data_IF_423079512167
#
_entry.id   IF_423079512167
#
_cell.length_a   1.000
_cell.length_b   1.000
_cell.length_c   1.000
_cell.angle_alpha   90.00
_cell.angle_beta   90.00
_cell.angle_gamma   90.00
#
_symmetry.space_group_name_H-M   'P 1'
#
loop_
_entity.id
_entity.type
_entity.pdbx_description
1 polymer ?
#
# COMPACT_ATOMS: atom_id res chain seq x y z
N UNK A 1 -41.41 -13.33 48.52
CA UNK A 1 -42.16 -14.16 49.52
C UNK A 1 -43.41 -15.43 49.00
N UNK A 2 -43.54 -16.49 49.24
CA UNK A 2 -44.49 -17.81 48.42
C UNK A 2 -45.55 -17.59 49.21
N UNK A 3 -46.59 -18.19 48.33
CA UNK A 3 -48.15 -18.90 48.32
C UNK A 3 -48.76 -19.23 47.69
N UNK A 4 -49.17 -20.31 46.45
CA UNK A 4 -49.86 -21.38 46.86
C UNK A 4 -51.14 -20.99 47.64
N UNK A 5 -51.85 -22.25 47.42
CA UNK A 5 -52.55 -23.53 46.93
C UNK A 5 -53.85 -22.77 46.39
N UNK A 6 -54.48 -23.57 45.62
CA UNK A 6 -54.82 -25.31 45.07
C UNK A 6 -55.65 -26.29 43.97
N UNK A 7 -56.14 -26.78 44.29
CA UNK A 7 -56.56 -27.59 43.15
C UNK A 7 -57.64 -27.79 41.80
N UNK A 8 -57.10 -28.95 40.98
CA UNK A 8 -57.50 -29.08 40.00
C UNK A 8 -59.03 -29.12 39.73
N UNK A 9 -59.68 -29.03 38.13
CA UNK A 9 -60.68 -29.23 37.82
C UNK A 9 -62.20 -28.69 37.56
N UNK A 10 -62.06 -27.91 36.69
CA UNK A 10 -63.53 -27.65 35.84
C UNK A 10 -64.76 -26.86 36.29
N UNK A 11 -64.90 -25.71 35.58
CA UNK A 11 -66.00 -25.69 34.87
C UNK A 11 -66.05 -23.85 34.34
N UNK A 12 -65.79 -22.98 33.92
CA UNK A 12 -66.26 -23.47 32.22
C UNK A 12 -66.97 -21.45 32.27
N UNK A 13 -66.55 -20.85 31.54
CA UNK A 13 -67.23 -19.54 30.65
C UNK A 13 -65.88 -19.22 29.84
N UNK A 14 -66.19 -19.59 28.34
CA UNK A 14 -66.80 -19.14 27.35
C UNK A 14 -66.61 -17.66 26.92
N UNK A 15 -66.39 -17.44 25.57
CA UNK A 15 -66.37 -17.80 24.33
C UNK A 15 -66.10 -16.74 23.39
N UNK A 16 -65.31 -16.95 22.76
CA UNK A 16 -65.51 -16.30 20.75
C UNK A 16 -65.03 -15.10 20.86
N UNK A 17 -64.41 -14.49 19.53
CA UNK A 17 -64.48 -14.74 18.46
C UNK A 17 -63.21 -13.91 17.65
N UNK A 18 -63.45 -15.14 16.23
CA UNK A 18 -62.32 -14.52 15.35
C UNK A 18 -63.04 -13.86 14.44
N UNK A 19 -62.20 -12.87 13.73
CA UNK A 19 -62.71 -12.26 12.25
C UNK A 19 -61.79 -11.36 11.62
N UNK A 20 -61.38 -10.72 10.53
CA UNK A 20 -60.87 -9.81 9.64
C UNK A 20 -59.43 -9.80 10.17
N UNK A 21 -58.31 -10.34 9.35
CA UNK A 21 -58.73 -10.18 7.60
C UNK A 21 -59.09 -8.90 6.99
N UNK A 22 -58.24 -7.84 7.41
CA UNK A 22 -58.20 -6.73 6.23
C UNK A 22 -56.65 -5.70 6.44
N UNK A 23 -56.44 -5.39 5.88
CA UNK A 23 -55.56 -3.93 5.72
C UNK A 23 -53.83 -4.27 6.30
N UNK A 24 -53.10 -5.33 5.87
CA UNK A 24 -51.96 -5.71 5.76
C UNK A 24 -51.69 -5.60 3.86
N UNK A 25 -51.84 -4.58 3.18
CA UNK A 25 -52.16 -3.92 2.26
C UNK A 25 -51.92 -2.53 2.14
N UNK A 26 -51.19 -1.62 2.29
CA UNK A 26 -50.50 -0.43 1.66
C UNK A 26 -49.69 -0.23 2.41
N UNK A 27 -48.29 -0.42 3.30
CA UNK A 27 -46.91 -0.07 3.70
C UNK A 27 -46.00 -1.11 3.49
N UNK A 28 -45.80 -1.77 2.45
CA UNK A 28 -45.12 -2.67 1.80
C UNK A 28 -44.33 -2.45 0.43
N UNK A 29 -44.65 -0.96 -0.18
CA UNK A 29 -44.40 -0.44 -1.52
C UNK A 29 -43.19 0.76 -1.62
N UNK A 30 -42.88 1.23 -0.75
CA UNK A 30 -41.92 2.34 -0.52
C UNK A 30 -40.76 2.29 0.19
N UNK A 31 -39.53 0.82 -0.33
CA UNK A 31 -37.94 1.15 0.33
C UNK A 31 -37.09 0.35 -0.68
N UNK A 32 -37.29 0.07 -2.20
CA UNK A 32 -36.59 -1.12 -3.06
C UNK A 32 -36.49 -0.31 -4.31
N UNK A 33 -35.84 1.02 -3.93
CA UNK A 33 -35.34 1.79 -5.17
C UNK A 33 -33.97 2.09 -4.66
N UNK A 34 -32.73 2.13 -5.39
CA UNK A 34 -31.91 2.70 -5.02
C UNK A 34 -30.84 2.45 -4.00
N UNK A 35 -30.99 1.20 -3.54
CA UNK A 35 -29.06 0.53 -3.20
C UNK A 35 -28.26 0.77 -4.08
N UNK A 36 -28.33 0.31 -5.24
CA UNK A 36 -27.54 0.06 -6.70
C UNK A 36 -26.61 1.73 -6.51
N UNK A 37 -27.34 2.86 -7.46
CA UNK A 37 -27.09 3.85 -7.23
C UNK A 37 -26.09 4.45 -6.12
N UNK A 38 -25.59 4.20 -5.30
CA UNK A 38 -24.78 4.68 -4.26
C UNK A 38 -23.84 3.73 -3.91
N UNK A 39 -23.52 2.63 -4.73
CA UNK A 39 -22.53 1.84 -4.79
C UNK A 39 -21.91 2.03 -6.39
N UNK A 40 -23.00 1.68 -7.30
CA UNK A 40 -22.56 1.75 -8.84
C UNK A 40 -22.13 3.41 -9.29
N UNK A 41 -22.74 4.46 -8.68
CA UNK A 41 -22.79 5.97 -8.62
C UNK A 41 -21.12 6.53 -8.08
N UNK A 42 -20.50 6.13 -7.38
CA UNK A 42 -19.11 6.20 -6.63
C UNK A 42 -17.98 5.39 -7.87
N UNK A 43 -18.17 4.47 -8.03
CA UNK A 43 -17.54 3.52 -9.06
C UNK A 43 -17.30 3.61 -9.80
N UNK A 44 -18.67 4.16 -11.00
CA UNK A 44 -18.60 4.63 -11.91
C UNK A 44 -18.18 6.52 -12.12
N UNK A 45 -18.20 7.15 -11.13
CA UNK A 45 -17.81 8.25 -10.64
C UNK A 45 -16.09 8.01 -11.03
N UNK A 46 -15.53 7.20 -10.06
CA UNK A 46 -13.75 6.97 -9.84
C UNK A 46 -13.64 6.00 -11.17
N UNK A 47 -14.26 5.89 -11.83
CA UNK A 47 -13.67 5.04 -13.36
C UNK A 47 -14.21 6.04 -15.19
N UNK A 48 -14.76 7.09 -14.26
CA UNK A 48 -14.92 8.31 -15.29
C UNK A 48 -13.95 9.63 -14.77
N UNK A 49 -13.52 9.33 -13.77
CA UNK A 49 -12.59 11.10 -13.74
C UNK A 49 -10.95 10.56 -13.63
N UNK A 50 -10.66 9.31 -14.01
CA UNK A 50 -9.82 8.22 -13.20
C UNK A 50 -9.34 8.26 -11.91
N UNK A 51 -7.60 7.69 -11.45
CA UNK A 51 -7.57 7.85 -10.50
C UNK A 51 -6.84 9.21 -9.60
N UNK A 52 -6.81 9.44 -8.69
CA UNK A 52 -5.63 10.52 -8.69
C UNK A 52 -4.48 10.38 -9.20
N UNK A 53 -3.73 11.99 -9.67
CA UNK A 53 -2.75 11.79 -10.86
C UNK A 53 -1.59 11.11 -10.29
N UNK A 54 -0.93 10.78 -11.22
CA UNK A 54 0.20 9.56 -10.77
C UNK A 54 1.22 10.44 -11.93
N UNK A 55 2.42 9.72 -11.28
CA UNK A 55 3.75 9.91 -12.32
C UNK A 55 4.58 8.34 -12.50
N UNK A 56 4.12 7.65 -13.60
CA UNK A 56 4.99 6.43 -13.69
C UNK A 56 6.81 6.98 -13.81
N UNK A 57 7.47 5.80 -13.17
CA UNK A 57 8.75 5.76 -13.11
C UNK A 57 9.38 4.67 -14.08
N UNK A 58 10.36 4.42 -14.32
CA UNK A 58 10.84 3.02 -14.85
C UNK A 58 11.96 3.10 -14.22
N UNK A 59 12.36 1.63 -14.08
CA UNK A 59 12.95 0.98 -13.46
C UNK A 59 14.52 0.90 -14.06
N UNK A 60 15.80 1.24 -13.57
CA UNK A 60 16.77 1.12 -13.65
C UNK A 60 17.62 0.17 -12.75
N UNK A 61 18.24 -1.00 -13.20
CA UNK A 61 18.91 -1.22 -12.11
C UNK A 61 20.44 -0.39 -12.16
N UNK A 62 21.40 -0.66 -11.14
CA UNK A 62 22.73 -0.40 -10.46
C UNK A 62 24.03 -1.27 -11.02
N UNK A 63 24.69 -0.99 -11.44
CA UNK A 63 25.53 -1.31 -12.35
C UNK A 63 27.31 -1.57 -11.53
N UNK A 64 26.98 -0.94 -10.83
CA UNK A 64 28.14 -1.03 -9.50
C UNK A 64 27.78 -1.76 -8.56
N UNK A 65 29.18 -2.96 -8.97
CA UNK A 65 28.99 -4.48 -7.88
C UNK A 65 28.71 -4.26 -6.13
N UNK A 66 29.16 -2.87 -5.82
CA UNK A 66 28.82 -2.67 -3.96
C UNK A 66 27.11 -2.62 -4.00
N UNK A 67 26.21 -1.82 -4.96
CA UNK A 67 24.88 -1.47 -4.80
C UNK A 67 24.02 -2.67 -5.04
N UNK A 68 23.89 -3.40 -4.05
CA UNK A 68 23.40 -4.98 -3.83
C UNK A 68 22.57 -5.15 -2.28
N UNK A 69 21.05 -5.31 -2.33
CA UNK A 69 20.25 -5.47 -1.70
C UNK A 69 20.57 -6.24 -0.74
N UNK A 70 20.20 -6.64 0.64
CA UNK A 70 20.36 -7.38 1.54
C UNK A 70 20.59 -8.78 0.94
N UNK A 71 20.02 -9.51 0.10
CA UNK A 71 20.03 -10.88 -0.26
C UNK A 71 20.66 -10.67 -1.57
N UNK A 72 21.53 -9.78 -1.92
CA UNK A 72 22.84 -9.74 -2.81
C UNK A 72 21.84 -9.51 -3.90
N UNK A 73 20.85 -9.70 -4.21
CA UNK A 73 20.23 -9.02 -5.95
C UNK A 73 20.54 -7.67 -6.21
N UNK A 74 20.98 -7.08 -7.66
CA UNK A 74 21.34 -6.00 -7.88
C UNK A 74 20.32 -4.95 -7.43
N UNK A 75 20.23 -3.93 -6.84
CA UNK A 75 20.24 -2.73 -6.12
C UNK A 75 19.28 -1.85 -7.72
N UNK A 76 18.61 -1.07 -7.44
CA UNK A 76 17.95 -0.09 -8.27
C UNK A 76 17.00 1.18 -8.12
N UNK A 77 17.15 2.18 -9.03
CA UNK A 77 16.52 2.95 -9.00
C UNK A 77 15.41 3.47 -9.92
N UNK A 78 13.93 4.06 -9.89
CA UNK A 78 12.98 4.46 -10.67
C UNK A 78 13.54 5.50 -10.81
N UNK A 79 13.02 6.07 -12.44
CA UNK A 79 13.43 7.13 -12.85
C UNK A 79 12.29 7.56 -14.38
N UNK A 80 11.86 9.12 -13.80
CA UNK A 80 10.94 10.12 -14.86
C UNK A 80 12.04 11.18 -15.35
N UNK A 81 12.21 11.34 -16.47
CA UNK A 81 12.74 12.30 -17.08
C UNK A 81 12.08 13.51 -16.86
N UNK A 82 12.37 14.62 -17.00
CA UNK A 82 11.80 16.08 -16.66
C UNK A 82 11.72 16.99 -17.78
N UNK A 83 11.89 18.20 -18.02
CA UNK A 83 12.61 18.90 -18.87
C UNK A 83 13.78 19.93 -18.70
N UNK A 84 14.45 19.20 -19.46
CA UNK A 84 16.18 19.87 -19.51
C UNK A 84 16.18 21.15 -18.10
N UNK A 85 15.29 22.00 -18.15
CA UNK A 85 15.43 23.20 -16.86
C UNK A 85 14.75 23.16 -15.74
N UNK A 86 14.27 21.61 -15.47
CA UNK A 86 13.34 21.66 -14.38
C UNK A 86 14.10 21.09 -13.50
N UNK A 87 14.01 21.39 -12.06
CA UNK A 87 14.30 21.21 -10.81
C UNK A 87 14.81 19.54 -11.04
N UNK A 88 15.47 18.55 -9.90
CA UNK A 88 15.38 17.31 -9.40
C UNK A 88 14.70 16.82 -8.49
N UNK A 89 14.05 15.92 -8.52
CA UNK A 89 13.57 15.22 -7.17
C UNK A 89 13.90 14.43 -6.91
N UNK A 90 14.79 14.04 -5.78
CA UNK A 90 15.58 12.53 -5.37
C UNK A 90 14.72 11.82 -3.97
N UNK A 91 13.93 10.85 -3.71
CA UNK A 91 13.13 10.81 -3.28
C UNK A 91 14.25 9.28 -2.57
N UNK A 92 14.32 9.18 -1.44
CA UNK A 92 14.86 8.10 -0.66
C UNK A 92 14.15 7.22 0.14
N UNK A 93 13.04 6.15 -0.70
CA UNK A 93 12.81 4.90 0.58
C UNK A 93 12.55 5.00 1.31
N UNK A 94 11.59 5.18 2.19
CA UNK A 94 11.76 4.29 3.54
C UNK A 94 11.11 3.08 3.86
N UNK A 95 10.64 2.89 5.25
CA UNK A 95 10.08 1.57 5.57
C UNK A 95 11.01 0.60 6.60
N UNK A 96 11.08 1.08 7.37
CA UNK A 96 12.13 0.96 8.88
C UNK A 96 13.35 0.45 8.43
N UNK A 97 14.35 -0.46 9.42
CA UNK A 97 15.59 -1.00 9.20
C UNK A 97 15.32 -2.53 10.04
N UNK A 98 16.21 -3.50 10.17
CA UNK A 98 16.64 -4.41 11.24
C UNK A 98 17.74 -4.05 12.19
N UNK A 99 18.36 -4.89 12.91
CA UNK A 99 19.33 -4.66 13.75
C UNK A 99 20.26 -5.70 14.78
N UNK A 100 19.80 -6.69 14.64
CA UNK A 100 20.09 -7.87 14.59
C UNK A 100 19.36 -9.29 13.52
N UNK A 101 20.07 -10.32 13.95
CA UNK A 101 19.91 -11.60 12.90
C UNK A 101 18.60 -11.84 12.88
N UNK A 102 17.81 -11.78 13.66
CA UNK A 102 16.37 -12.49 14.20
C UNK A 102 15.03 -11.32 13.56
N UNK A 103 15.69 -10.23 14.01
CA UNK A 103 14.87 -9.08 13.14
C UNK A 103 15.25 -8.90 11.80
N UNK A 104 16.12 -8.98 11.67
CA UNK A 104 15.91 -9.31 10.04
C UNK A 104 15.87 -10.48 9.15
N UNK A 105 15.92 -11.30 10.03
CA UNK A 105 14.95 -12.74 9.27
C UNK A 105 13.35 -12.90 9.27
N UNK A 106 12.80 -12.45 10.89
CA UNK A 106 11.17 -11.42 10.97
C UNK A 106 11.13 -11.04 9.48
N UNK A 107 12.10 -9.78 9.33
CA UNK A 107 11.53 -8.43 7.82
C UNK A 107 11.89 -9.73 6.77
N UNK A 108 12.73 -10.16 6.54
CA UNK A 108 12.57 -10.98 5.51
C UNK A 108 11.29 -12.07 5.00
N UNK A 109 10.45 -12.70 6.08
CA UNK A 109 9.23 -13.19 5.93
C UNK A 109 7.98 -12.08 5.76
N UNK A 110 8.26 -10.69 6.25
CA UNK A 110 7.09 -9.95 6.30
C UNK A 110 7.21 -8.53 5.51
N UNK A 111 8.45 -8.61 5.21
CA UNK A 111 8.69 -7.76 4.04
C UNK A 111 9.73 -7.47 3.12
N UNK A 112 9.71 -8.73 2.08
CA UNK A 112 10.94 -9.10 1.51
C UNK A 112 11.18 -8.06 0.48
N UNK A 113 10.46 -7.63 -0.40
CA UNK A 113 10.79 -6.33 -1.12
C UNK A 113 11.15 -5.02 -0.08
N UNK A 114 11.50 -4.99 0.43
CA UNK A 114 12.49 -3.94 1.07
C UNK A 114 14.00 -4.59 1.61
N UNK A 115 14.12 -5.91 1.10
CA UNK A 115 15.50 -6.66 1.39
C UNK A 115 15.97 -7.16 0.28
N UNK A 116 15.50 -7.14 -0.82
CA UNK A 116 15.55 -8.13 -2.46
C UNK A 116 14.73 -6.91 -3.49
N UNK A 117 15.01 -6.89 -4.86
CA UNK A 117 14.73 -6.01 -5.92
C UNK A 117 14.68 -7.44 -7.33
N UNK A 118 14.53 -8.63 -6.71
CA UNK A 118 13.82 -9.89 -7.37
C UNK A 118 12.50 -9.63 -7.67
N UNK A 119 11.52 -9.15 -6.81
CA UNK A 119 9.94 -8.92 -7.19
C UNK A 119 10.04 -7.82 -7.72
N UNK A 120 11.07 -6.43 -7.82
CA UNK A 120 10.53 -5.86 -8.05
C UNK A 120 9.48 -5.18 -9.37
N UNK A 121 8.92 -4.11 -9.98
CA UNK A 121 7.95 -4.19 -10.90
C UNK A 121 9.27 -3.21 -11.84
N UNK A 122 8.80 -3.52 -13.58
CA UNK A 122 9.30 -2.87 -14.08
C UNK A 122 9.41 -1.00 -14.17
N UNK A 123 7.83 -1.06 -13.87
CA UNK A 123 7.58 0.36 -13.75
C UNK A 123 7.31 0.91 -11.83
N UNK A 124 6.95 2.17 -11.55
CA UNK A 124 6.35 2.23 -10.38
C UNK A 124 5.37 3.80 -10.60
N UNK A 125 3.83 3.75 -10.11
CA UNK A 125 3.04 4.62 -10.29
C UNK A 125 3.62 5.66 -8.39
N UNK A 126 3.47 6.47 -8.69
CA UNK A 126 3.80 7.42 -7.89
C UNK A 126 3.13 8.80 -7.57
N UNK A 127 2.07 8.97 -6.70
CA UNK A 127 1.79 10.21 -6.66
C UNK A 127 2.06 11.69 -5.52
N UNK A 128 1.05 12.41 -4.96
CA UNK A 128 1.85 13.29 -4.08
C UNK A 128 3.02 14.23 -5.11
N UNK A 129 3.52 14.84 -4.29
CA UNK A 129 4.94 15.48 -4.91
C UNK A 129 5.27 15.27 -6.43
N UNK A 130 5.31 13.75 -6.76
CA UNK A 130 5.93 13.69 -7.43
C UNK A 130 5.70 13.75 -9.04
N UNK A 131 3.75 13.34 -9.19
CA UNK A 131 2.83 13.53 -9.83
C UNK A 131 3.08 14.64 -10.76
N UNK A 132 2.86 14.04 -12.08
CA UNK A 132 1.95 14.95 -13.39
C UNK A 132 1.43 16.15 -13.48
N UNK A 133 0.88 16.43 -12.35
CA UNK A 133 0.44 17.62 -11.97
C UNK A 133 0.99 18.24 -10.73
N UNK A 134 1.67 17.83 -9.61
CA UNK A 134 2.15 18.90 -8.47
C UNK A 134 2.64 20.23 -9.00
N UNK A 135 2.08 21.13 -8.74
CA UNK A 135 3.00 22.43 -8.60
C UNK A 135 3.82 22.97 -7.45
N UNK A 136 5.38 23.34 -7.86
CA UNK A 136 5.89 23.51 -9.15
C UNK A 136 6.21 22.13 -9.70
N UNK A 137 6.64 21.27 -9.05
CA UNK A 137 7.43 19.68 -9.63
C UNK A 137 6.97 18.90 -10.63
N UNK A 138 5.61 19.47 -11.31
CA UNK A 138 5.02 18.85 -12.33
C UNK A 138 5.65 18.33 -13.72
N UNK A 139 7.45 19.28 -13.86
CA UNK A 139 8.31 19.23 -14.83
C UNK A 139 9.38 18.20 -14.51
N UNK A 140 9.63 18.68 -12.87
CA UNK A 140 10.75 17.98 -13.01
C UNK A 140 11.28 16.48 -13.22
N UNK A 141 12.88 16.67 -13.06
CA UNK A 141 12.93 15.08 -12.93
C UNK A 141 12.74 14.59 -11.81
N UNK A 142 12.99 12.96 -11.88
CA UNK A 142 12.19 12.32 -10.75
C UNK A 142 12.66 11.36 -10.64
N UNK A 143 13.79 10.90 -9.65
CA UNK A 143 13.99 9.42 -9.67
C UNK A 143 14.02 9.20 -7.73
N UNK A 144 13.68 7.90 -8.04
CA UNK A 144 13.05 7.38 -6.97
C UNK A 144 14.39 5.66 -6.27
N UNK A 145 15.03 6.46 -5.04
CA UNK A 145 16.26 5.33 -5.00
C UNK A 145 15.16 4.39 -4.11
N UNK A 146 15.04 3.24 -4.56
CA UNK A 146 14.58 1.93 -4.18
C UNK A 146 14.88 1.55 -2.74
N UNK A 147 14.40 1.02 -1.94
CA UNK A 147 14.93 0.76 -0.43
C UNK A 147 15.01 -1.01 -0.03
N UNK A 148 16.13 -1.02 -0.11
CA UNK A 148 16.35 -2.89 -0.41
C UNK A 148 17.51 -2.88 0.87
N UNK A 149 18.24 -2.16 2.04
CA UNK A 149 19.11 -2.90 2.24
C UNK A 149 18.67 -2.54 3.65
N UNK A 150 17.53 -2.16 4.45
CA UNK A 150 17.47 -2.55 5.61
C UNK A 150 18.56 -2.00 6.69
N UNK A 151 19.12 -0.84 6.55
CA UNK A 151 19.86 -0.13 6.86
C UNK A 151 19.95 1.80 6.94
N UNK A 152 18.75 1.87 6.74
CA UNK A 152 18.23 3.96 6.98
C UNK A 152 19.19 4.03 5.90
N UNK A 153 19.65 3.82 4.84
CA UNK A 153 20.78 4.16 3.73
C UNK A 153 22.22 4.55 4.08
N UNK A 154 22.26 3.72 5.51
CA UNK A 154 23.73 4.22 5.96
C UNK A 154 24.60 2.99 6.08
N UNK A 155 24.41 2.12 5.83
CA UNK A 155 25.28 0.56 5.83
C UNK A 155 26.20 0.60 4.56
N UNK A 156 27.41 0.28 4.72
CA UNK A 156 28.41 -0.22 3.56
C UNK A 156 28.86 -1.58 4.06
N UNK A 157 28.51 -2.33 4.66
CA UNK A 157 28.53 -3.98 5.26
C UNK A 157 28.48 -5.00 4.23
N UNK A 158 29.45 -5.82 3.87
CA UNK A 158 28.98 -7.26 3.10
C UNK A 158 28.41 -7.96 3.93
N UNK A 159 27.79 -9.25 3.08
CA UNK A 159 27.17 -10.43 4.15
C UNK A 159 28.55 -11.14 4.63
N UNK A 160 28.34 -11.11 5.64
CA UNK A 160 28.96 -12.22 6.69
C UNK A 160 28.60 -12.86 7.62
N UNK A 161 29.56 -13.64 8.76
CA UNK A 161 28.30 -14.16 9.37
C UNK A 161 27.99 -13.90 10.55
N UNK A 162 28.74 -12.70 11.20
CA UNK A 162 27.91 -11.33 11.90
C UNK A 162 26.91 -10.34 11.09
N UNK A 163 26.55 -10.28 10.41
CA UNK A 163 25.30 -10.06 9.82
C UNK A 163 24.12 -11.16 9.56
N UNK A 164 24.22 -12.16 9.50
CA UNK A 164 23.92 -13.21 9.73
C UNK A 164 23.36 -13.56 7.60
N UNK A 165 24.45 -13.12 7.03
CA UNK A 165 24.25 -13.20 5.68
C UNK A 165 24.08 -12.17 4.90
N UNK A 166 23.19 -11.00 5.35
CA UNK A 166 22.68 -10.05 4.84
C UNK A 166 24.01 -9.27 4.03
N UNK A 167 23.92 -8.18 3.22
CA UNK A 167 24.24 -7.24 3.25
C UNK A 167 23.78 -6.40 3.23
N UNK A 168 24.51 -4.77 3.93
CA UNK A 168 23.96 -3.69 4.42
C UNK A 168 24.85 -2.48 3.84
N UNK A 169 24.24 -2.31 2.33
CA UNK A 169 24.59 -1.26 1.62
C UNK A 169 24.41 -0.34 1.49
N UNK A 170 23.15 0.41 2.04
CA UNK A 170 22.58 1.54 1.75
C UNK A 170 23.24 2.68 1.19
N UNK A 171 24.30 2.83 1.83
CA UNK A 171 25.46 4.01 1.46
C UNK A 171 25.83 3.74 -0.33
N UNK A 172 26.39 2.37 -0.37
CA UNK A 172 26.94 2.22 -1.85
C UNK A 172 25.48 2.43 -3.07
N UNK A 173 24.37 1.98 -2.43
CA UNK A 173 23.23 2.55 -3.26
C UNK A 173 23.05 3.59 -3.81
N UNK A 174 22.39 4.56 -2.83
CA UNK A 174 23.15 5.95 -2.55
C UNK A 174 23.84 6.71 -3.67
N UNK A 175 25.12 6.08 -3.73
CA UNK A 175 25.82 7.10 -4.32
C UNK A 175 26.03 6.42 -5.99
N UNK A 176 25.89 4.62 -5.72
CA UNK A 176 25.60 4.30 -6.76
C UNK A 176 24.28 5.24 -7.72
N UNK A 177 23.34 4.78 -7.37
CA UNK A 177 22.36 5.91 -7.87
C UNK A 177 22.71 7.39 -8.62
N UNK A 178 23.35 8.37 -7.32
CA UNK A 178 23.53 9.78 -7.39
C UNK A 178 24.59 9.73 -8.51
N UNK A 179 25.84 8.80 -8.87
CA UNK A 179 26.42 8.71 -10.09
C UNK A 179 25.01 8.04 -11.17
N UNK A 180 24.87 7.39 -11.51
CA UNK A 180 23.85 6.68 -12.34
C UNK A 180 22.93 8.64 -12.86
N UNK A 181 22.15 9.12 -11.75
CA UNK A 181 22.27 10.20 -12.13
C UNK A 181 22.69 11.76 -12.51
N UNK A 182 23.80 11.68 -12.31
CA UNK A 182 24.89 12.49 -12.79
C UNK A 182 25.17 12.20 -14.20
N UNK A 183 25.72 11.09 -14.43
CA UNK A 183 25.40 10.54 -16.58
C UNK A 183 24.37 11.05 -17.11
N UNK A 184 22.93 11.53 -16.63
CA UNK A 184 21.80 11.83 -16.82
C UNK A 184 21.55 13.36 -16.84
N UNK A 185 22.46 14.20 -15.88
CA UNK A 185 22.61 15.83 -16.12
C UNK A 185 21.80 16.08 -14.64
N UNK A 186 22.38 15.22 -13.69
CA UNK A 186 21.98 15.75 -12.53
C UNK A 186 23.38 17.01 -11.85
#
# INVERSE_FOLDING_TARGET
AACALEKRMRRLVRCDDARGYSNRRKIAAVALVSSVALVVIPIVLWRTTGGPPTATLHRYFLDEPLAVCNDGSSAAYYYREGRADAPWLIYLEGGHWCWDIDSCAARWLHEPMLMSSRQWGESLEIGGIYSSNAYPFRRAHVAYVAYCSSDAHMGNRAASVETGGWHFRGQAIVEASLRALVRRGL
#
